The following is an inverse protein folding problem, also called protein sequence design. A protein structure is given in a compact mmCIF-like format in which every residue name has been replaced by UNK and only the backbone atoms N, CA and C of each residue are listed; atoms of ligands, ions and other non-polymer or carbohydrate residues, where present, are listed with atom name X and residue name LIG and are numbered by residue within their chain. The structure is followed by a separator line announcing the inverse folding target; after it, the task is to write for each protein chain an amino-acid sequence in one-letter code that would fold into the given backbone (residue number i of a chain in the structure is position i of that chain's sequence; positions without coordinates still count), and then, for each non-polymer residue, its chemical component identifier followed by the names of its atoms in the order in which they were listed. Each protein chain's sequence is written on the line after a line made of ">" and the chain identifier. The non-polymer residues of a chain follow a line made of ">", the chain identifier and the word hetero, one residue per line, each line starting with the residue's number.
data_IF_056628543735
#
_entry.id   IF_056628543735
#
_cell.length_a   1.000
_cell.length_b   1.000
_cell.length_c   1.000
_cell.angle_alpha   90.00
_cell.angle_beta   90.00
_cell.angle_gamma   90.00
#
_symmetry.space_group_name_H-M   'P 1'
#
loop_
_entity.id
_entity.type
_entity.pdbx_description
1 polymer ?
#
# COMPACT_ATOMS: atom_id res chain seq x y z
N UNK A 1 14.57 7.26 2.37
CA UNK A 1 13.60 8.12 1.59
C UNK A 1 12.22 8.42 2.58
N UNK A 2 12.07 9.73 2.83
CA UNK A 2 11.01 9.68 3.90
C UNK A 2 9.64 9.28 3.55
N UNK A 3 8.70 8.77 3.90
CA UNK A 3 7.07 8.46 3.28
C UNK A 3 6.45 9.95 2.99
N UNK A 4 6.19 10.16 1.84
CA UNK A 4 5.47 11.83 1.58
C UNK A 4 3.82 11.22 0.47
N UNK A 5 2.76 12.26 1.41
CA UNK A 5 1.83 12.09 0.68
C UNK A 5 1.76 12.90 -0.45
N UNK A 6 1.19 12.44 -1.82
CA UNK A 6 1.31 12.42 -2.99
C UNK A 6 -0.63 12.76 -3.52
N UNK A 7 -1.09 13.97 -3.88
CA UNK A 7 -2.24 14.65 -4.01
C UNK A 7 -2.17 14.73 -5.73
N UNK A 8 -1.08 14.56 -6.49
CA UNK A 8 -1.23 14.30 -7.78
C UNK A 8 -0.29 14.14 -8.82
N UNK A 9 -0.46 13.95 -10.38
CA UNK A 9 0.61 13.16 -11.18
C UNK A 9 1.69 13.47 -10.77
N UNK A 10 2.03 14.95 -11.16
CA UNK A 10 3.12 15.61 -11.37
C UNK A 10 4.13 15.57 -9.82
N UNK A 11 3.14 15.59 -8.46
CA UNK A 11 4.04 15.25 -7.25
C UNK A 11 4.66 13.26 -7.19
N UNK A 12 3.69 12.90 -7.81
CA UNK A 12 4.03 11.52 -8.31
C UNK A 12 5.64 11.22 -8.96
N UNK A 13 5.58 11.86 -10.08
CA UNK A 13 6.82 12.30 -10.88
C UNK A 13 8.02 12.58 -10.21
N UNK A 14 7.77 13.83 -9.20
CA UNK A 14 8.66 14.17 -9.01
C UNK A 14 9.11 13.57 -7.62
N UNK A 15 8.83 12.77 -7.32
CA UNK A 15 9.03 11.70 -6.04
C UNK A 15 9.92 10.86 -6.84
N UNK A 16 9.35 10.29 -7.81
CA UNK A 16 10.49 9.51 -9.21
C UNK A 16 11.77 9.84 -8.95
N UNK A 17 11.42 11.24 -9.52
CA UNK A 17 12.61 12.01 -9.99
C UNK A 17 13.78 12.06 -9.17
N UNK A 18 13.52 12.69 -7.76
CA UNK A 18 14.26 12.82 -6.75
C UNK A 18 14.67 11.61 -5.83
N UNK A 19 13.97 10.45 -6.51
CA UNK A 19 14.28 9.29 -5.91
C UNK A 19 15.90 8.94 -6.58
N UNK A 20 15.55 9.06 -8.22
CA UNK A 20 16.41 8.48 -8.66
C UNK A 20 17.42 9.00 -8.60
N UNK A 21 17.48 10.42 -8.44
CA UNK A 21 18.79 11.52 -8.40
C UNK A 21 19.20 11.33 -7.18
N UNK A 22 18.79 11.15 -6.53
CA UNK A 22 19.32 10.13 -4.80
C UNK A 22 20.30 9.14 -4.79
N UNK A 23 19.56 8.19 -6.07
CA UNK A 23 20.36 6.70 -6.48
C UNK A 23 21.66 6.81 -7.50
N UNK A 24 21.49 8.20 -7.80
CA UNK A 24 22.61 8.42 -9.38
C UNK A 24 22.66 7.49 -10.50
N UNK A 25 21.52 7.12 -10.45
CA UNK A 25 20.88 6.21 -11.24
C UNK A 25 20.61 7.34 -12.88
N UNK A 26 21.27 6.54 -13.71
CA UNK A 26 20.83 7.01 -14.88
C UNK A 26 19.60 6.36 -15.95
N UNK A 27 19.46 7.26 -17.16
CA UNK A 27 17.61 6.57 -17.49
C UNK A 27 18.22 5.33 -18.36
N UNK A 28 18.95 4.71 -18.88
CA UNK A 28 19.66 3.54 -19.41
C UNK A 28 19.69 3.06 -18.47
N UNK A 29 20.42 2.97 -17.27
CA UNK A 29 20.35 1.86 -16.19
C UNK A 29 18.94 1.33 -15.82
N UNK A 30 17.77 2.48 -15.58
CA UNK A 30 16.81 2.22 -14.82
C UNK A 30 16.17 1.09 -16.32
N UNK A 31 16.34 1.52 -17.41
CA UNK A 31 15.83 0.75 -18.65
C UNK A 31 16.23 -0.49 -18.36
N UNK A 32 17.86 -0.93 -17.95
CA UNK A 32 18.02 -2.14 -17.88
C UNK A 32 17.68 -2.71 -16.77
N UNK A 33 17.24 -2.35 -16.06
CA UNK A 33 16.62 -2.63 -14.75
C UNK A 33 15.47 -3.58 -14.57
N UNK A 34 14.06 -2.17 -15.53
CA UNK A 34 13.11 -2.66 -15.56
C UNK A 34 12.27 -3.75 -16.46
N UNK A 35 13.30 -4.09 -17.61
CA UNK A 35 13.52 -4.53 -18.68
C UNK A 35 12.87 -3.99 -19.50
N UNK A 36 12.48 -2.41 -19.38
CA UNK A 36 11.94 -1.78 -20.58
C UNK A 36 12.71 -1.47 -21.92
N UNK A 37 11.78 -0.76 -22.75
CA UNK A 37 12.63 -0.47 -24.21
C UNK A 37 13.42 0.61 -23.77
N UNK A 38 15.03 0.82 -24.18
CA UNK A 38 15.44 1.79 -24.07
C UNK A 38 15.42 3.12 -24.14
N UNK A 39 15.10 4.17 -23.81
CA UNK A 39 14.72 5.35 -23.90
C UNK A 39 13.22 5.38 -23.16
N UNK A 40 12.52 4.48 -23.07
CA UNK A 40 11.27 4.56 -22.43
C UNK A 40 10.97 5.68 -20.86
N UNK A 41 12.37 4.97 -20.13
CA UNK A 41 12.02 5.72 -18.52
C UNK A 41 12.46 7.47 -18.97
N UNK A 42 13.44 7.59 -20.12
CA UNK A 42 13.73 9.24 -20.27
C UNK A 42 12.12 9.80 -20.60
N UNK A 43 11.29 9.02 -21.96
CA UNK A 43 9.97 9.66 -22.11
C UNK A 43 8.95 9.78 -21.09
N UNK A 44 9.26 8.78 -19.91
CA UNK A 44 7.76 8.69 -18.56
C UNK A 44 8.86 9.75 -17.92
N UNK A 45 9.99 10.10 -17.73
CA UNK A 45 10.44 10.96 -16.53
C UNK A 45 11.02 12.45 -17.52
N UNK A 46 10.79 12.94 -18.28
CA UNK A 46 11.20 14.05 -19.25
C UNK A 46 10.12 15.16 -18.39
N UNK A 47 10.31 16.34 -18.92
CA UNK A 47 9.47 17.78 -18.32
C UNK A 47 9.68 18.38 -19.31
N UNK A 48 8.24 18.48 -20.08
CA UNK A 48 7.37 18.01 -19.57
C UNK A 48 7.26 16.27 -20.05
N UNK A 49 6.28 15.22 -19.07
CA UNK A 49 6.16 13.84 -19.45
C UNK A 49 5.81 13.45 -20.99
N UNK A 50 6.15 13.35 -22.03
CA UNK A 50 5.62 12.73 -22.99
C UNK A 50 5.09 11.37 -22.93
N UNK A 51 4.71 10.72 -22.21
CA UNK A 51 4.41 9.69 -21.79
C UNK A 51 3.90 9.24 -20.29
N UNK A 52 2.18 8.94 -20.13
CA UNK A 52 2.31 8.39 -18.83
C UNK A 52 2.39 7.56 -18.48
N UNK A 53 2.46 6.72 -16.94
CA UNK A 53 2.94 5.84 -16.55
C UNK A 53 1.70 5.07 -16.81
N UNK A 54 1.59 3.57 -17.37
CA UNK A 54 1.04 2.25 -17.31
C UNK A 54 0.97 2.04 -16.49
N UNK A 55 0.35 0.71 -16.19
CA UNK A 55 0.27 -0.25 -15.07
C UNK A 55 1.68 -1.18 -14.79
N UNK A 56 1.95 -1.62 -15.87
CA UNK A 56 2.98 -2.18 -16.17
C UNK A 56 4.86 -1.54 -15.52
N UNK A 57 4.36 -0.22 -16.13
CA UNK A 57 5.48 0.48 -16.13
C UNK A 57 5.84 1.36 -14.75
N UNK A 58 4.47 1.67 -14.46
CA UNK A 58 4.70 2.07 -12.73
C UNK A 58 5.45 1.37 -11.96
N UNK A 59 5.06 0.40 -11.85
CA UNK A 59 5.15 -1.14 -11.15
C UNK A 59 6.83 -1.45 -11.63
N UNK A 60 7.24 -1.64 -12.45
CA UNK A 60 8.61 -1.48 -13.27
C UNK A 60 9.29 -0.53 -12.76
N UNK A 61 9.16 0.10 -12.79
CA UNK A 61 10.15 1.11 -12.35
C UNK A 61 10.38 1.62 -11.12
N UNK A 62 9.17 1.51 -10.31
CA UNK A 62 9.00 1.63 -8.37
C UNK A 62 9.71 -0.09 -7.81
N UNK A 63 9.19 -1.01 -8.08
CA UNK A 63 10.60 -1.95 -8.32
C UNK A 63 11.82 -1.88 -8.34
N UNK A 64 12.40 -0.94 -9.80
CA UNK A 64 13.60 -0.42 -9.55
C UNK A 64 14.62 0.01 -8.97
N UNK A 65 13.60 1.19 -8.45
CA UNK A 65 14.35 2.26 -7.72
C UNK A 65 14.05 1.70 -5.81
N UNK A 66 13.50 0.53 -5.93
CA UNK A 66 12.53 -0.24 -4.46
C UNK A 66 12.02 1.03 -3.51
N UNK A 67 10.88 1.00 -4.30
CA UNK A 67 9.91 1.90 -4.18
C UNK A 67 8.52 1.08 -4.13
N UNK A 68 7.90 1.36 -2.90
CA UNK A 68 5.85 0.53 -3.04
C UNK A 68 5.01 1.86 -3.01
N UNK A 69 3.95 2.00 -3.19
CA UNK A 69 2.97 2.12 -2.63
C UNK A 69 2.34 2.03 -1.49
N UNK A 70 2.23 2.47 -0.54
CA UNK A 70 1.76 1.76 1.00
C UNK A 70 0.64 2.11 0.99
N UNK A 71 -0.40 3.28 0.93
CA UNK A 71 -1.45 3.50 1.36
C UNK A 71 -1.95 4.56 -0.42
N UNK A 72 -3.25 4.21 -1.16
CA UNK A 72 -3.90 4.76 -1.47
C UNK A 72 -5.02 5.42 -0.88
N UNK A 73 -4.92 6.62 -0.72
CA UNK A 73 -6.79 7.46 -0.36
C UNK A 73 -7.41 7.77 -1.96
N UNK A 74 -8.72 7.54 -1.82
CA UNK A 74 -9.67 8.04 -2.75
C UNK A 74 -10.57 8.58 -2.49
N UNK A 75 -10.43 10.14 -3.02
CA UNK A 75 -11.19 10.94 -1.98
C UNK A 75 -12.55 11.64 -3.68
N UNK A 76 -13.28 11.63 -3.22
CA UNK A 76 -14.07 12.16 -4.43
C UNK A 76 -13.95 13.75 -3.62
N UNK A 77 -13.99 14.58 -5.09
CA UNK A 77 -14.03 15.94 -5.24
C UNK A 77 -15.84 16.34 -5.70
N UNK A 78 -15.99 17.02 -4.82
CA UNK A 78 -17.62 16.89 -4.49
C UNK A 78 -17.76 18.01 -6.10
N UNK A 79 -17.14 19.08 -6.17
CA UNK A 79 -17.44 20.08 -7.11
C UNK A 79 -16.98 19.12 -8.70
N UNK A 80 -15.84 18.21 -9.13
CA UNK A 80 -16.37 17.59 -10.04
C UNK A 80 -17.00 16.32 -9.87
N UNK A 81 -17.80 16.02 -9.20
CA UNK A 81 -18.60 15.03 -9.18
C UNK A 81 -20.07 15.60 -9.38
N UNK A 82 -20.30 16.35 -9.42
CA UNK A 82 -21.70 17.69 -9.51
C UNK A 82 -21.50 17.73 -10.75
N UNK A 83 -20.24 18.27 -11.58
CA UNK A 83 -20.43 18.72 -13.16
C UNK A 83 -20.45 17.01 -13.91
N UNK A 84 -20.17 16.25 -13.67
CA UNK A 84 -19.95 15.01 -14.40
C UNK A 84 -21.96 14.38 -14.04
N UNK A 85 -22.28 14.66 -12.53
CA UNK A 85 -23.49 13.56 -11.76
C UNK A 85 -24.33 13.63 -12.70
N UNK A 86 -24.91 14.50 -13.84
CA UNK A 86 -26.02 14.53 -15.02
C UNK A 86 -25.65 13.45 -16.10
N UNK A 87 -24.39 12.87 -16.09
CA UNK A 87 -23.96 12.04 -17.07
C UNK A 87 -24.17 10.10 -16.79
N UNK A 88 -24.25 10.23 -15.41
CA UNK A 88 -23.75 8.92 -14.71
C UNK A 88 -25.47 8.26 -15.44
N UNK A 89 -25.44 7.27 -16.26
CA UNK A 89 -26.24 6.05 -16.70
C UNK A 89 -25.87 5.07 -15.44
N UNK A 90 -27.00 4.66 -14.70
CA UNK A 90 -26.74 3.54 -13.62
C UNK A 90 -26.94 2.42 -14.39
N UNK A 91 -25.90 1.47 -14.24
CA UNK A 91 -25.56 0.29 -15.52
C UNK A 91 -27.21 0.02 -14.97
N UNK A 92 -27.58 -0.58 -15.95
CA UNK A 92 -29.02 -1.57 -15.88
C UNK A 92 -28.35 -3.14 -15.60
N UNK A 93 -28.32 -4.05 -14.10
CA UNK A 93 -27.97 -5.36 -13.70
C UNK A 93 -29.14 -5.80 -14.70
N UNK A 94 -28.46 -7.00 -15.12
CA UNK A 94 -29.38 -8.29 -15.03
C UNK A 94 -30.12 -8.39 -14.21
N UNK A 95 -31.42 -8.55 -13.68
CA UNK A 95 -32.44 -8.85 -12.76
C UNK A 95 -31.56 -9.99 -12.46
N UNK A 96 -31.11 -9.80 -10.74
CA UNK A 96 -31.14 -11.22 -10.24
C UNK A 96 -31.74 -12.29 -10.33
N UNK A 97 -31.37 -13.27 -10.85
CA UNK A 97 -32.72 -14.66 -10.78
C UNK A 97 -32.75 -14.76 -9.34
N UNK A 98 -34.26 -14.40 -8.92
CA UNK A 98 -34.81 -14.46 -8.00
C UNK A 98 -34.18 -16.20 -7.27
N UNK A 99 -33.18 -15.99 -6.74
CA UNK A 99 -32.58 -17.34 -6.57
C UNK A 99 -33.97 -18.16 -6.20
N UNK A 100 -34.48 -18.99 -7.25
CA UNK A 100 -35.79 -20.05 -6.54
C UNK A 100 -35.28 -20.36 -5.62
N UNK A 101 -36.41 -20.20 -4.25
CA UNK A 101 -36.19 -20.66 -3.03
C UNK A 101 -35.65 -22.27 -3.12
N UNK A 102 -34.55 -22.44 -2.96
CA UNK A 102 -33.56 -23.16 -2.57
C UNK A 102 -33.86 -23.49 -1.45
N UNK A 103 -33.60 -24.49 -1.32
CA UNK A 103 -34.79 -24.92 0.48
C UNK A 103 -33.37 -24.72 1.25
N UNK A 104 -33.32 -23.93 2.01
CA UNK A 104 -32.54 -23.73 3.02
C UNK A 104 -31.71 -24.50 2.97
N UNK A 105 -30.20 -24.34 2.85
CA UNK A 105 -28.96 -25.08 3.11
C UNK A 105 -29.10 -25.98 4.34
N UNK A 106 -28.75 -27.18 4.34
CA UNK A 106 -28.62 -28.15 5.01
C UNK A 106 -28.10 -28.03 6.36
N UNK A 107 -28.67 -27.77 7.83
CA UNK A 107 -27.70 -27.06 8.68
C UNK A 107 -26.47 -27.24 9.01
N UNK A 108 -26.17 -28.10 8.30
CA UNK A 108 -24.47 -28.72 8.73
C UNK A 108 -23.27 -27.77 7.04
N UNK A 109 -24.35 -27.25 6.43
CA UNK A 109 -23.23 -26.17 6.16
C UNK A 109 -23.53 -24.62 6.59
N UNK A 110 -23.04 -24.56 7.32
CA UNK A 110 -22.54 -23.23 7.92
C UNK A 110 -21.52 -23.31 7.45
N UNK A 111 -21.38 -21.67 6.23
CA UNK A 111 -20.31 -21.65 6.04
C UNK A 111 -19.63 -21.18 7.46
N UNK A 112 -18.52 -21.57 7.72
CA UNK A 112 -17.73 -20.97 9.30
C UNK A 112 -17.09 -19.88 8.17
N UNK A 113 -17.46 -18.83 8.59
CA UNK A 113 -17.38 -17.72 8.12
C UNK A 113 -16.50 -17.16 9.53
N UNK A 114 -15.34 -17.24 9.15
CA UNK A 114 -13.48 -17.41 9.76
C UNK A 114 -13.97 -16.73 11.14
N UNK A 115 -14.04 -17.88 12.49
CA UNK A 115 -13.64 -17.79 13.53
C UNK A 115 -11.93 -17.72 13.19
N UNK A 116 -11.33 -16.38 13.93
CA UNK A 116 -10.28 -16.10 13.54
C UNK A 116 -8.92 -16.82 14.94
N UNK A 117 -9.74 -17.96 14.66
CA UNK A 117 -8.53 -19.14 15.31
C UNK A 117 -8.24 -20.43 14.96
N UNK A 118 -7.10 -19.90 13.49
CA UNK A 118 -6.31 -20.45 12.84
C UNK A 118 -5.78 -21.41 14.11
N UNK A 119 -6.45 -22.56 14.79
CA UNK A 119 -5.92 -23.49 15.14
C UNK A 119 -5.28 -24.58 14.11
N UNK A 120 -3.88 -24.83 14.17
CA UNK A 120 -2.85 -25.76 13.23
C UNK A 120 -3.46 -27.12 13.59
N UNK A 121 -3.94 -27.80 12.70
CA UNK A 121 -4.11 -29.25 12.76
C UNK A 121 -3.35 -29.70 11.56
N UNK A 122 -2.32 -30.30 11.63
CA UNK A 122 -1.41 -31.29 11.21
C UNK A 122 -1.87 -32.26 10.83
N UNK A 123 -2.51 -32.38 9.60
CA UNK A 123 -2.19 -33.81 8.83
C UNK A 123 -1.58 -34.20 8.47
N UNK A 124 -0.93 -35.64 8.98
CA UNK A 124 -0.11 -36.40 8.54
C UNK A 124 -0.44 -37.27 7.68
N UNK A 125 0.55 -37.52 6.63
CA UNK A 125 0.08 -39.03 6.08
C UNK A 125 0.06 -38.53 4.21
N UNK A 126 1.42 -37.88 4.06
CA UNK A 126 1.90 -37.93 3.22
C UNK A 126 3.52 -37.46 2.19
N UNK A 127 4.27 -37.60 3.14
CA UNK A 127 5.92 -36.81 3.36
C UNK A 127 6.49 -37.46 4.08
N UNK A 128 6.51 -38.84 3.62
CA UNK A 128 8.13 -39.50 3.49
C UNK A 128 8.73 -39.71 2.27
N UNK A 129 9.61 -38.65 1.44
CA UNK A 129 10.64 -38.82 1.45
C UNK A 129 11.24 -37.33 1.23
N UNK A 130 11.10 -36.64 1.42
CA UNK A 130 11.68 -35.28 1.03
C UNK A 130 12.52 -34.44 2.51
N UNK A 131 12.23 -35.04 3.39
CA UNK A 131 13.13 -34.24 4.62
C UNK A 131 14.20 -35.31 5.05
N UNK A 132 15.22 -34.72 4.34
CA UNK A 132 16.75 -35.41 5.41
C UNK A 132 17.57 -34.10 4.99
N UNK A 133 17.45 -32.86 5.02
CA UNK A 133 18.41 -31.52 4.69
C UNK A 133 18.03 -30.60 4.97
N UNK A 134 16.80 -30.10 5.93
CA UNK A 134 16.58 -28.76 6.22
C UNK A 134 16.10 -28.95 8.06
N UNK A 135 17.49 -29.27 8.79
CA UNK A 135 17.17 -29.34 10.29
C UNK A 135 18.20 -28.75 11.25
N UNK A 136 19.10 -28.20 10.52
CA UNK A 136 19.82 -27.12 10.97
C UNK A 136 20.10 -25.55 11.53
N UNK A 137 18.66 -24.91 10.83
CA UNK A 137 18.60 -23.14 11.00
C UNK A 137 17.45 -23.03 12.09
N UNK A 138 17.46 -23.46 13.58
CA UNK A 138 16.77 -23.30 14.20
C UNK A 138 17.42 -22.78 15.69
N UNK A 139 18.08 -22.24 15.69
CA UNK A 139 18.63 -21.48 17.20
C UNK A 139 18.81 -20.10 17.17
N UNK A 140 18.36 -19.70 18.34
CA UNK A 140 18.27 -17.73 18.95
C UNK A 140 17.78 -16.66 17.66
N UNK A 141 16.21 -16.64 18.15
CA UNK A 141 15.87 -15.98 18.43
C UNK A 141 15.84 -14.97 20.15
N UNK A 142 16.85 -14.13 20.49
CA UNK A 142 16.99 -14.19 21.68
C UNK A 142 15.26 -14.09 22.61
N UNK A 143 15.34 -14.67 23.89
CA UNK A 143 13.99 -14.28 24.21
C UNK A 143 13.92 -12.84 24.82
N UNK A 144 14.63 -11.79 24.85
CA UNK A 144 15.00 -10.70 24.72
C UNK A 144 14.65 -9.69 24.46
N UNK A 145 14.52 -10.25 22.75
CA UNK A 145 13.66 -9.20 22.18
C UNK A 145 12.05 -9.68 22.35
N UNK A 146 11.21 -10.73 22.65
CA UNK A 146 10.03 -10.49 22.85
C UNK A 146 9.87 -9.65 23.90
N UNK A 147 10.41 -9.45 25.14
CA UNK A 147 10.67 -8.79 26.42
C UNK A 147 10.30 -7.70 25.55
N UNK A 148 11.35 -6.75 24.71
CA UNK A 148 11.39 -5.75 23.99
C UNK A 148 10.22 -5.67 23.34
N UNK A 149 9.23 -6.61 22.71
CA UNK A 149 8.34 -5.96 21.48
C UNK A 149 7.07 -6.14 22.33
N UNK A 150 7.22 -7.26 24.29
CA UNK A 150 5.90 -7.19 25.14
C UNK A 150 5.91 -5.49 25.68
N UNK A 151 7.46 -4.96 26.04
CA UNK A 151 7.84 -3.85 26.88
C UNK A 151 7.09 -2.25 25.76
N UNK A 152 7.03 -2.61 24.23
CA UNK A 152 7.36 -1.62 23.67
C UNK A 152 5.39 -1.60 23.24
N UNK A 153 5.18 -2.79 23.19
CA UNK A 153 3.56 -2.64 23.84
C UNK A 153 2.78 -2.02 24.26
N UNK A 154 3.33 -2.77 25.72
CA UNK A 154 3.00 -2.33 27.18
C UNK A 154 2.50 -0.60 27.37
N UNK A 155 3.83 -0.30 26.97
CA UNK A 155 4.41 1.03 26.89
C UNK A 155 3.20 2.12 26.27
N UNK A 156 3.01 1.21 24.62
CA UNK A 156 2.05 2.32 24.18
C UNK A 156 0.46 1.49 24.17
N UNK A 157 0.17 1.48 25.35
CA UNK A 157 -1.26 1.11 25.67
C UNK A 157 -2.63 2.44 24.84
N UNK A 158 -1.72 2.36 23.75
CA UNK A 158 -2.54 3.33 22.30
C UNK A 158 -2.98 2.77 21.63
N UNK A 159 -4.24 2.79 21.34
CA UNK A 159 -4.84 1.96 20.00
C UNK A 159 -4.37 2.93 18.78
N UNK A 160 -4.45 2.02 17.71
CA UNK A 160 -4.13 2.31 16.38
C UNK A 160 -4.58 3.84 16.40
N UNK A 161 -6.12 4.22 16.39
CA UNK A 161 -6.95 5.39 16.78
C UNK A 161 -5.95 6.52 17.40
N UNK A 162 -5.65 5.87 18.45
CA UNK A 162 -5.03 6.62 19.40
C UNK A 162 -3.10 7.89 18.98
N UNK A 163 -2.48 6.69 18.31
CA UNK A 163 -1.67 6.53 17.51
C UNK A 163 -1.87 7.82 16.13
N UNK A 164 -3.05 7.50 15.65
CA UNK A 164 -3.30 8.26 14.24
C UNK A 164 -4.05 9.59 14.94
N UNK A 165 -4.84 9.62 15.99
CA UNK A 165 -4.93 11.49 16.42
C UNK A 165 -4.32 11.91 16.82
N UNK A 166 -3.08 11.33 18.11
CA UNK A 166 -2.08 12.02 18.35
C UNK A 166 -1.01 12.68 17.00
N UNK A 167 -0.70 11.64 15.93
CA UNK A 167 0.10 12.02 14.67
C UNK A 167 -0.90 13.26 14.04
N UNK A 168 -1.69 13.85 14.31
CA UNK A 168 -2.92 14.22 13.55
C UNK A 168 -2.82 15.84 14.12
N UNK A 169 -2.50 15.72 16.06
CA UNK A 169 -2.71 16.67 17.11
C UNK A 169 -1.24 16.77 16.70
N UNK A 170 0.06 16.81 16.30
CA UNK A 170 1.07 17.38 16.13
C UNK A 170 1.41 17.53 14.76
N UNK A 171 0.72 17.32 13.70
CA UNK A 171 0.47 17.87 12.42
C UNK A 171 -0.26 19.18 12.53
N UNK A 172 -1.37 19.63 13.21
CA UNK A 172 -1.67 20.82 13.09
C UNK A 172 -1.61 21.84 14.09
N UNK A 173 -0.01 21.05 15.23
CA UNK A 173 0.42 21.98 16.43
C UNK A 173 1.41 22.82 15.41
N UNK A 174 1.87 22.15 14.55
CA UNK A 174 3.39 22.68 13.06
C UNK A 174 2.78 23.58 12.69
N UNK A 175 1.64 23.56 11.50
CA UNK A 175 1.15 24.54 10.95
C UNK A 175 0.75 25.80 11.60
N UNK A 176 0.16 25.69 12.64
CA UNK A 176 -0.28 27.07 13.20
C UNK A 176 1.06 27.69 13.76
N UNK A 177 2.43 27.18 14.47
CA UNK A 177 3.24 27.90 14.29
C UNK A 177 3.97 27.96 13.24
N UNK A 178 3.91 27.81 11.88
CA UNK A 178 4.71 28.29 10.67
C UNK A 178 3.23 29.35 10.07
N UNK A 179 2.11 29.41 10.61
CA UNK A 179 1.72 30.80 10.46
C UNK A 179 1.66 31.69 11.15
N UNK A 180 2.49 31.23 12.52
CA UNK A 180 2.59 32.41 13.38
C UNK A 180 4.23 32.71 13.12
N UNK A 181 4.79 32.32 12.68
CA UNK A 181 6.21 32.62 12.27
C UNK A 181 6.07 33.38 10.62
N UNK A 182 4.93 33.42 9.65
CA UNK A 182 4.64 34.30 8.58
C UNK A 182 4.06 35.55 9.15
N UNK A 183 3.15 35.22 10.12
CA UNK A 183 2.16 36.86 10.56
C UNK A 183 3.69 37.73 11.53
N UNK A 184 4.64 36.96 12.19
CA UNK A 184 5.68 37.95 12.70
C UNK A 184 6.53 38.63 11.65
N UNK A 185 7.03 38.11 10.39
CA UNK A 185 8.00 38.20 9.23
C UNK A 185 7.10 39.28 8.34
N UNK A 186 6.42 39.74 8.59
CA UNK A 186 5.26 40.58 7.62
C UNK A 186 4.93 41.92 8.47
#
# INVERSE_FOLDING_TARGET
>A
MRPRIIASREQLLQVVRDRRDELDLSHETLDGITGLQGGYVSKLLADPPMRGFGEMSLQALLDALGMRIAFAVIVEDPERAERVRSRWRPRKRRPAKKASAANPPPENLWCVASNPQITMVSNTVHQRQVMANTKMIGARVKPDLEEQVKEIAARDRRTVSDWIRCRLEDAVAAARRQDQHQSEAA
#
